data_IF_461639663257
#
_entry.id   IF_461639663257
#
_cell.length_a   1.000
_cell.length_b   1.000
_cell.length_c   1.000
_cell.angle_alpha   90.00
_cell.angle_beta   90.00
_cell.angle_gamma   90.00
#
_symmetry.space_group_name_H-M   'P 1'
#
loop_
_entity.id
_entity.type
_entity.pdbx_description
1 polymer ?
#
# COMPACT_ATOMS: atom_id res chain seq x y z
N UNK A 1 28.29 -22.51 17.68
CA UNK A 1 27.12 -21.49 18.08
C UNK A 1 25.94 -21.78 17.06
N UNK A 2 24.82 -21.76 17.92
CA UNK A 2 23.57 -22.53 17.00
C UNK A 2 22.90 -20.66 16.57
N UNK A 3 22.52 -20.33 15.45
CA UNK A 3 21.42 -19.06 14.92
C UNK A 3 20.50 -19.58 15.63
N UNK A 4 19.84 -18.76 16.01
CA UNK A 4 18.54 -18.45 16.47
C UNK A 4 17.37 -18.19 15.72
N UNK A 5 17.02 -19.23 14.74
CA UNK A 5 15.71 -18.93 13.78
C UNK A 5 15.14 -17.72 14.63
N UNK A 6 14.58 -16.88 14.27
CA UNK A 6 13.15 -15.90 14.23
C UNK A 6 12.02 -16.83 13.32
N UNK A 7 11.26 -17.79 14.44
CA UNK A 7 10.06 -18.12 13.82
C UNK A 7 9.52 -16.70 13.45
N UNK A 8 9.30 -17.10 12.22
CA UNK A 8 7.85 -15.60 12.07
C UNK A 8 6.40 -16.18 12.87
N UNK A 9 6.22 -14.87 12.94
CA UNK A 9 4.93 -15.02 14.10
C UNK A 9 3.68 -14.73 13.31
N UNK A 10 3.00 -16.36 12.91
CA UNK A 10 2.14 -16.75 12.20
C UNK A 10 0.94 -15.99 12.72
N UNK A 11 0.24 -14.77 12.53
CA UNK A 11 -0.70 -14.26 13.21
C UNK A 11 -2.04 -15.70 12.47
N UNK A 12 -2.86 -16.58 13.18
CA UNK A 12 -3.61 -16.94 12.47
C UNK A 12 -4.76 -16.35 12.97
N UNK A 13 -5.08 -15.51 12.01
CA UNK A 13 -6.35 -14.81 11.84
C UNK A 13 -7.61 -15.33 12.78
N UNK A 14 -8.49 -14.61 13.98
CA UNK A 14 -9.49 -15.53 14.60
C UNK A 14 -9.22 -16.21 16.36
N UNK A 15 -8.00 -15.81 16.20
CA UNK A 15 -7.99 -16.45 17.63
C UNK A 15 -7.82 -15.46 18.87
N UNK A 16 -8.32 -16.05 20.06
CA UNK A 16 -8.48 -15.63 21.16
C UNK A 16 -7.03 -15.45 21.78
N UNK A 17 -6.14 -13.91 22.38
CA UNK A 17 -5.06 -14.49 22.98
C UNK A 17 -5.52 -14.70 24.08
N UNK A 18 -4.64 -16.08 24.52
CA UNK A 18 -5.16 -16.84 25.82
C UNK A 18 -3.63 -17.35 26.26
N UNK A 19 -3.72 -17.52 27.43
CA UNK A 19 -2.04 -18.17 28.22
C UNK A 19 -1.80 -19.14 27.74
N UNK A 20 -2.71 -19.81 27.30
CA UNK A 20 -2.23 -21.06 26.68
C UNK A 20 -1.09 -20.65 24.93
N UNK A 21 -2.34 -19.90 24.13
CA UNK A 21 -1.08 -19.28 22.96
C UNK A 21 -0.12 -18.47 23.26
N UNK A 22 0.10 -17.69 24.35
CA UNK A 22 1.55 -17.13 25.16
C UNK A 22 2.28 -18.18 25.17
N UNK A 23 2.02 -19.23 25.96
CA UNK A 23 3.08 -20.36 26.43
C UNK A 23 3.24 -21.27 25.62
N UNK A 24 2.64 -21.19 24.12
CA UNK A 24 3.02 -22.16 22.86
C UNK A 24 4.01 -21.19 22.27
N UNK A 25 4.23 -20.00 22.20
CA UNK A 25 4.12 -18.95 21.34
C UNK A 25 5.98 -18.80 21.66
N UNK A 26 6.25 -19.19 23.13
CA UNK A 26 7.67 -18.85 23.65
C UNK A 26 7.53 -19.52 24.99
N UNK A 27 8.03 -20.36 25.94
CA UNK A 27 8.46 -20.35 27.10
C UNK A 27 8.70 -19.48 27.87
N UNK A 28 8.61 -18.05 27.90
CA UNK A 28 9.31 -17.04 28.52
C UNK A 28 9.37 -17.88 30.28
N UNK A 29 10.61 -18.01 30.16
CA UNK A 29 10.96 -18.71 31.95
C UNK A 29 10.23 -17.20 32.75
N UNK A 30 9.50 -17.25 33.62
CA UNK A 30 8.84 -16.28 34.17
C UNK A 30 10.19 -15.61 35.22
N UNK A 31 11.02 -16.11 35.51
CA UNK A 31 12.40 -15.80 36.27
C UNK A 31 13.82 -14.95 35.01
N UNK A 32 13.43 -15.03 33.70
CA UNK A 32 14.30 -14.39 32.48
C UNK A 32 13.86 -13.29 32.20
N UNK A 33 12.67 -13.45 32.24
CA UNK A 33 11.77 -12.38 31.06
C UNK A 33 11.29 -11.13 31.91
N UNK A 34 11.06 -10.44 32.24
CA UNK A 34 10.58 -8.76 32.61
C UNK A 34 9.84 -8.13 32.53
N UNK A 35 9.95 -8.53 30.70
CA UNK A 35 9.09 -7.25 29.46
C UNK A 35 9.34 -8.12 28.74
N UNK A 36 8.00 -8.04 28.00
CA UNK A 36 7.86 -8.16 26.41
C UNK A 36 8.71 -7.74 25.64
N UNK A 37 9.22 -7.92 24.28
CA UNK A 37 10.05 -7.90 23.41
C UNK A 37 8.77 -7.20 21.97
N UNK A 38 8.78 -5.76 22.57
CA UNK A 38 7.61 -4.91 21.65
C UNK A 38 7.57 -4.93 20.04
N UNK A 39 7.37 -5.35 18.80
CA UNK A 39 7.91 -5.10 17.56
C UNK A 39 7.60 -3.84 17.27
N UNK A 40 8.80 -3.27 16.86
CA UNK A 40 8.76 -1.98 17.20
C UNK A 40 9.18 -1.61 14.97
N UNK A 41 9.54 -2.57 14.24
CA UNK A 41 10.56 -2.53 13.16
C UNK A 41 9.04 -2.08 12.17
N UNK A 42 7.99 -2.24 12.01
CA UNK A 42 7.18 -1.94 11.13
C UNK A 42 6.88 -0.31 10.90
N UNK A 43 7.07 0.66 10.07
CA UNK A 43 6.83 2.01 9.55
C UNK A 43 5.98 2.52 8.75
N UNK A 44 5.32 3.22 8.97
CA UNK A 44 4.52 3.96 7.73
C UNK A 44 4.92 5.38 7.52
N UNK A 45 5.84 5.40 6.71
CA UNK A 45 6.48 6.52 6.07
C UNK A 45 5.54 7.41 5.44
N UNK A 46 5.06 7.06 4.70
CA UNK A 46 4.00 7.50 3.73
C UNK A 46 2.56 8.16 3.46
N UNK A 47 2.17 7.23 4.75
CA UNK A 47 0.32 7.69 5.77
C UNK A 47 1.08 9.10 6.33
N UNK A 48 2.32 9.58 6.94
CA UNK A 48 2.26 11.17 7.12
C UNK A 48 2.70 12.39 6.16
N UNK A 49 2.66 11.88 5.00
CA UNK A 49 3.29 12.94 3.70
C UNK A 49 1.54 13.11 2.39
N UNK A 50 1.03 11.94 2.06
CA UNK A 50 -0.21 12.01 1.70
C UNK A 50 -1.22 13.19 2.67
N UNK A 51 -2.03 13.65 1.58
CA UNK A 51 -2.87 14.13 1.75
C UNK A 51 -4.70 13.35 2.63
N UNK A 52 -5.14 14.10 3.92
CA UNK A 52 -5.61 13.48 4.89
C UNK A 52 -7.12 14.28 4.28
N UNK A 53 -8.26 13.29 3.57
CA UNK A 53 -9.81 14.13 3.33
C UNK A 53 -10.32 13.59 4.80
N UNK A 54 -11.33 14.44 5.53
CA UNK A 54 -12.22 13.42 6.20
C UNK A 54 -13.38 14.37 5.76
N UNK A 55 -14.46 13.75 5.68
CA UNK A 55 -15.63 14.04 4.93
C UNK A 55 -17.11 13.43 5.61
N UNK A 56 -17.83 14.06 5.70
CA UNK A 56 -19.43 13.54 6.64
C UNK A 56 -20.27 12.76 5.87
N UNK A 57 -20.21 12.29 4.62
CA UNK A 57 -20.59 11.04 3.78
C UNK A 57 -19.90 9.83 3.17
N UNK A 58 -20.13 8.57 3.50
CA UNK A 58 -19.23 7.87 2.70
C UNK A 58 -19.26 7.84 1.17
N UNK A 59 -20.24 8.36 0.62
CA UNK A 59 -20.12 8.29 -0.95
C UNK A 59 -20.22 9.93 -1.07
N UNK A 60 -19.31 10.53 -2.09
CA UNK A 60 -19.62 11.72 -2.17
C UNK A 60 -18.84 11.89 -3.76
N UNK A 61 -18.87 13.20 -4.13
CA UNK A 61 -17.29 13.91 -4.84
C UNK A 61 -17.08 14.87 -4.40
N UNK A 62 -15.68 14.99 -4.63
CA UNK A 62 -14.26 16.06 -4.57
C UNK A 62 -14.64 17.07 -5.79
N UNK A 63 -14.85 18.08 -5.40
CA UNK A 63 -15.21 18.97 -6.43
C UNK A 63 -13.57 19.52 -6.71
N UNK A 64 -13.07 19.97 -8.17
CA UNK A 64 -11.89 20.02 -8.40
C UNK A 64 -11.79 21.35 -9.41
N UNK A 65 -11.02 22.53 -9.31
CA UNK A 65 -10.80 23.81 -10.16
C UNK A 65 -9.74 23.45 -10.95
N UNK A 66 -10.08 23.93 -11.83
CA UNK A 66 -8.13 23.91 -12.52
C UNK A 66 -8.27 25.21 -14.26
N UNK A 67 -7.04 25.42 -14.06
CA UNK A 67 -6.94 25.79 -15.79
C UNK A 67 -6.08 25.04 -16.12
N UNK A 68 -6.63 24.11 -17.63
CA UNK A 68 -5.65 23.09 -18.66
C UNK A 68 -4.90 24.06 -19.72
N UNK A 69 -5.28 25.29 -19.96
CA UNK A 69 -4.19 25.49 -21.19
C UNK A 69 -3.68 27.02 -20.66
N UNK A 70 -2.69 27.55 -21.63
CA UNK A 70 -2.41 28.54 -21.74
C UNK A 70 -3.45 29.46 -22.24
N UNK A 71 -3.81 30.59 -20.77
CA UNK A 71 -4.40 31.86 -21.62
C UNK A 71 -4.39 33.12 -21.63
N UNK A 72 -3.34 33.94 -21.52
CA UNK A 72 -2.85 34.76 -22.20
C UNK A 72 -2.87 34.95 -23.58
N UNK A 73 -3.32 36.01 -23.93
CA UNK A 73 -2.88 36.89 -24.88
C UNK A 73 -2.34 37.74 -25.65
N UNK A 74 -2.06 38.21 -26.50
CA UNK A 74 -1.92 40.07 -26.67
C UNK A 74 -3.02 40.62 -26.85
N UNK A 75 -3.01 41.81 -26.03
CA UNK A 75 -3.54 43.22 -26.21
C UNK A 75 -3.49 43.80 -27.53
N UNK A 76 -4.86 44.03 -28.24
CA UNK A 76 -4.40 45.32 -29.32
C UNK A 76 -5.52 46.38 -28.47
N UNK A 77 -4.37 47.81 -28.28
CA UNK A 77 -5.09 48.84 -28.15
C UNK A 77 -6.62 48.88 -28.84
N UNK A 78 -7.29 49.52 -28.23
CA UNK A 78 -8.43 49.64 -28.05
C UNK A 78 -9.51 48.84 -29.54
N UNK A 79 -9.53 47.53 -28.78
CA UNK A 79 -10.09 46.12 -29.49
C UNK A 79 -10.29 45.25 -28.61
N UNK A 80 -11.45 44.76 -28.42
CA UNK A 80 -12.23 43.57 -28.16
C UNK A 80 -12.29 42.46 -28.74
N UNK A 81 -11.55 41.50 -29.00
CA UNK A 81 -11.52 40.53 -30.22
C UNK A 81 -12.67 39.25 -29.02
N UNK A 82 -13.40 39.38 -28.00
CA UNK A 82 -14.65 38.51 -27.67
C UNK A 82 -13.52 37.38 -27.12
N UNK A 83 -12.38 37.34 -26.82
CA UNK A 83 -12.10 36.18 -25.90
C UNK A 83 -12.59 36.46 -24.43
N UNK A 84 -12.93 35.40 -24.14
CA UNK A 84 -13.13 35.37 -22.38
C UNK A 84 -12.71 33.76 -22.17
N UNK A 85 -11.88 33.68 -21.09
CA UNK A 85 -11.33 32.73 -20.68
C UNK A 85 -12.22 32.15 -19.41
N UNK A 86 -12.29 30.65 -18.94
CA UNK A 86 -12.74 30.61 -17.91
C UNK A 86 -11.84 29.43 -17.00
N UNK A 87 -12.59 28.69 -15.87
CA UNK A 87 -11.95 27.54 -15.35
C UNK A 87 -12.59 26.50 -16.27
N UNK A 88 -12.12 25.11 -15.41
CA UNK A 88 -12.03 23.93 -16.09
C UNK A 88 -12.82 23.32 -14.74
N UNK A 89 -13.91 23.06 -14.28
CA UNK A 89 -14.57 21.79 -13.46
C UNK A 89 -14.35 20.47 -13.78
N UNK A 90 -13.51 19.86 -12.83
CA UNK A 90 -13.58 18.13 -12.56
C UNK A 90 -14.33 17.42 -11.27
N UNK A 91 -14.80 16.27 -10.83
CA UNK A 91 -14.78 15.75 -9.86
C UNK A 91 -13.98 14.32 -9.65
N UNK A 92 -13.67 14.50 -8.38
CA UNK A 92 -13.52 13.15 -8.46
C UNK A 92 -14.03 12.29 -7.41
N UNK A 93 -14.74 11.04 -7.88
CA UNK A 93 -15.56 10.40 -6.91
C UNK A 93 -14.93 9.68 -5.80
N UNK A 94 -15.71 9.46 -4.81
CA UNK A 94 -15.06 8.65 -3.74
C UNK A 94 -16.14 7.48 -3.10
N UNK A 95 -15.84 6.64 -2.47
CA UNK A 95 -16.50 5.67 -1.66
C UNK A 95 -15.99 5.16 -0.96
N UNK A 96 -15.97 5.79 0.46
CA UNK A 96 -15.31 4.93 1.83
C UNK A 96 -16.05 3.16 2.12
N UNK A 97 -14.90 2.77 2.07
CA UNK A 97 -15.29 1.27 2.54
C UNK A 97 -15.26 1.04 4.02
N UNK A 98 -15.77 0.14 4.90
CA UNK A 98 -16.20 0.69 6.35
C UNK A 98 -15.15 -0.93 6.42
N UNK A 99 -14.79 -0.50 7.05
CA UNK A 99 -13.12 -1.81 7.68
C UNK A 99 -13.32 -2.23 9.37
N UNK A 100 -13.32 -3.40 10.02
CA UNK A 100 -12.85 -3.03 11.38
C UNK A 100 -11.59 -4.45 11.47
N UNK A 101 -11.10 -4.21 12.48
CA UNK A 101 -10.26 -5.18 13.31
C UNK A 101 -11.00 -5.72 14.82
N UNK A 102 -11.17 -6.31 15.09
CA UNK A 102 -11.65 -6.63 16.39
C UNK A 102 -10.83 -8.10 16.76
N UNK A 103 -10.56 -7.97 18.49
CA UNK A 103 -9.59 -8.68 19.23
C UNK A 103 -10.32 -8.61 20.31
N UNK A 104 -9.81 -9.70 21.15
CA UNK A 104 -10.36 -10.20 22.39
C UNK A 104 -8.66 -10.82 23.51
N UNK A 105 -9.12 -10.72 24.63
CA UNK A 105 -8.37 -11.06 25.87
C UNK A 105 -8.57 -11.12 27.07
N UNK A 106 -8.36 -12.60 27.51
CA UNK A 106 -8.72 -13.73 28.69
C UNK A 106 -8.91 -12.60 29.81
N UNK A 107 -9.58 -12.47 30.56
CA UNK A 107 -9.25 -11.56 31.77
C UNK A 107 -7.52 -12.69 32.94
N UNK A 108 -7.80 -14.19 32.39
CA UNK A 108 -6.79 -14.59 32.89
C UNK A 108 -5.90 -14.53 32.87
N UNK A 109 -5.57 -14.07 31.08
CA UNK A 109 -4.26 -13.50 30.08
C UNK A 109 -3.72 -12.48 31.22
N UNK A 110 -4.29 -11.21 31.46
CA UNK A 110 -4.19 -10.19 31.89
C UNK A 110 -3.70 -10.20 33.51
N UNK A 111 -4.70 -11.37 34.48
CA UNK A 111 -4.04 -11.82 35.65
C UNK A 111 -2.40 -12.49 35.74
N UNK A 112 -2.24 -13.42 34.67
CA UNK A 112 -1.38 -14.02 35.16
C UNK A 112 0.30 -13.66 34.33
N UNK A 113 -0.19 -12.83 33.60
CA UNK A 113 0.92 -11.91 32.55
C UNK A 113 1.96 -10.83 33.26
N UNK A 114 3.41 -10.95 33.04
CA UNK A 114 4.17 -10.46 33.50
C UNK A 114 4.21 -8.90 33.52
N UNK A 115 3.91 -8.35 32.87
CA UNK A 115 3.48 -7.05 32.57
C UNK A 115 2.10 -6.69 33.24
N UNK A 116 1.68 -6.78 33.75
CA UNK A 116 0.45 -7.26 34.74
C UNK A 116 -0.52 -5.86 34.22
N UNK A 117 -0.73 -4.92 34.65
CA UNK A 117 -1.50 -4.14 34.44
C UNK A 117 -1.32 -3.10 33.04
N UNK A 118 -0.15 -3.51 31.83
CA UNK A 118 0.08 -2.58 31.56
C UNK A 118 0.24 -3.61 29.81
N UNK A 119 -0.14 -5.07 30.04
CA UNK A 119 -0.09 -5.96 28.89
C UNK A 119 -1.57 -4.94 28.01
N UNK A 120 -2.59 -4.88 28.49
CA UNK A 120 -3.87 -4.32 28.11
C UNK A 120 -3.00 -3.05 27.24
N UNK A 121 -2.33 -1.91 27.12
CA UNK A 121 -1.58 -1.34 26.66
C UNK A 121 -0.85 -1.62 25.57
N UNK A 122 0.17 -2.46 25.76
CA UNK A 122 0.53 -3.13 24.81
C UNK A 122 0.16 -3.50 23.96
N UNK A 123 -0.73 -4.68 24.03
CA UNK A 123 -1.48 -5.19 23.22
C UNK A 123 -2.34 -4.45 21.88
N UNK A 124 -2.85 -3.25 22.65
CA UNK A 124 -4.13 -1.99 21.96
C UNK A 124 -2.85 -1.07 21.46
N UNK A 125 -1.53 -0.95 21.36
CA UNK A 125 -0.63 -0.05 20.64
C UNK A 125 -0.23 -1.08 19.63
N UNK A 126 0.03 -2.28 19.77
CA UNK A 126 0.59 -3.30 18.85
C UNK A 126 -0.66 -3.40 17.42
N UNK A 127 -2.22 -3.86 18.38
CA UNK A 127 -2.91 -3.89 17.09
C UNK A 127 -3.12 -2.23 16.16
N UNK A 128 -3.27 -1.30 17.22
CA UNK A 128 -3.12 -0.10 16.31
C UNK A 128 -1.95 0.22 15.32
N UNK A 129 -1.10 0.10 15.79
CA UNK A 129 0.11 0.10 14.78
C UNK A 129 -0.35 -1.38 13.65
N UNK A 130 -0.35 -2.09 13.65
CA UNK A 130 -0.90 -2.78 12.63
C UNK A 130 -1.82 -2.11 12.07
N UNK A 131 -3.16 -1.94 12.41
CA UNK A 131 -4.05 -1.09 11.69
C UNK A 131 -3.38 0.29 10.49
N UNK A 132 -2.41 0.60 10.86
CA UNK A 132 -1.45 2.05 10.51
C UNK A 132 -0.88 0.65 9.17
N UNK A 133 -0.16 -0.44 9.45
CA UNK A 133 0.50 -0.84 8.28
C UNK A 133 -0.43 -1.34 7.47
N UNK A 134 -1.57 -2.01 7.63
CA UNK A 134 -2.39 -2.79 7.28
C UNK A 134 -3.35 -1.45 5.76
N UNK A 135 -3.39 -0.44 6.68
CA UNK A 135 -4.17 1.05 5.80
C UNK A 135 -3.36 1.39 4.88
N UNK A 136 -2.27 1.35 5.24
CA UNK A 136 -1.05 2.09 4.20
C UNK A 136 -0.84 0.96 3.60
N UNK A 137 -0.37 -0.50 3.19
CA UNK A 137 -0.81 -1.60 2.11
C UNK A 137 -1.87 -1.62 1.48
N UNK A 138 -3.09 -1.63 1.86
CA UNK A 138 -4.58 -1.53 1.44
C UNK A 138 -4.71 -0.20 0.62
N UNK A 139 -4.11 0.90 1.08
CA UNK A 139 -3.68 2.30 -0.15
C UNK A 139 -3.32 2.01 -0.94
N UNK A 140 -1.99 1.29 -1.30
CA UNK A 140 -1.16 1.30 -2.23
C UNK A 140 -1.65 0.18 -3.00
N UNK A 141 -1.90 -1.28 -2.53
CA UNK A 141 -1.94 -2.32 -3.50
C UNK A 141 -3.42 -2.88 -3.63
N UNK A 142 -4.15 -2.51 -2.90
CA UNK A 142 -6.05 -2.59 -3.18
C UNK A 142 -6.37 -3.23 -4.56
N UNK A 143 -7.04 -3.87 -4.61
CA UNK A 143 -7.61 -4.24 -6.01
C UNK A 143 -8.80 -4.73 -5.27
N UNK A 144 -9.86 -3.56 -5.93
CA UNK A 144 -11.79 -4.18 -6.10
C UNK A 144 -11.75 -5.68 -6.89
N UNK A 145 -10.70 -6.03 -7.97
CA UNK A 145 -11.20 -6.79 -8.67
C UNK A 145 -11.30 -8.42 -8.41
N UNK A 146 -10.35 -8.47 -7.08
CA UNK A 146 -10.38 -9.58 -6.01
C UNK A 146 -11.33 -9.98 -5.77
N UNK A 147 -12.55 -9.37 -5.42
CA UNK A 147 -13.78 -9.35 -4.96
C UNK A 147 -14.36 -10.55 -5.92
N UNK A 148 -14.16 -10.54 -7.01
CA UNK A 148 -14.46 -11.15 -8.27
C UNK A 148 -14.25 -12.64 -8.05
N UNK A 149 -12.93 -13.23 -7.55
CA UNK A 149 -12.60 -14.52 -7.87
C UNK A 149 -13.39 -15.19 -7.33
N UNK A 150 -13.02 -16.52 -8.08
CA UNK A 150 -14.10 -17.34 -8.00
C UNK A 150 -13.30 -18.60 -8.15
N UNK A 151 -13.57 -19.76 -7.27
CA UNK A 151 -12.71 -21.19 -7.33
C UNK A 151 -12.88 -21.53 -8.57
N UNK A 152 -11.64 -22.58 -9.11
CA UNK A 152 -11.56 -22.65 -10.47
C UNK A 152 -12.67 -24.44 -10.58
N UNK A 153 -13.29 -24.06 -11.89
CA UNK A 153 -14.09 -25.62 -11.66
C UNK A 153 -13.77 -25.91 -13.18
N UNK A 154 -13.34 -27.01 -13.61
CA UNK A 154 -13.05 -27.87 -14.65
C UNK A 154 -14.24 -27.69 -15.96
N UNK A 155 -15.67 -27.80 -15.69
CA UNK A 155 -16.52 -27.12 -16.30
C UNK A 155 -16.93 -26.31 -17.28
N UNK A 156 -16.72 -24.83 -16.43
CA UNK A 156 -16.74 -23.53 -16.37
C UNK A 156 -15.73 -22.97 -17.58
N UNK A 157 -15.97 -22.17 -18.41
CA UNK A 157 -14.98 -21.62 -19.48
C UNK A 157 -14.81 -19.93 -19.14
N UNK A 158 -13.25 -19.62 -19.65
CA UNK A 158 -12.51 -18.29 -18.90
C UNK A 158 -12.28 -17.28 -19.82
N UNK A 159 -12.96 -16.32 -19.24
CA UNK A 159 -12.48 -14.95 -20.53
C UNK A 159 -11.04 -14.04 -20.04
N UNK A 160 -10.76 -13.88 -21.37
CA UNK A 160 -9.01 -13.13 -20.58
C UNK A 160 -9.74 -11.83 -19.50
N UNK A 161 -9.04 -12.05 -18.36
CA UNK A 161 -9.19 -10.85 -17.50
C UNK A 161 -9.68 -11.76 -16.75
N UNK A 162 -9.99 -12.54 -16.48
CA UNK A 162 -11.40 -13.27 -15.15
C UNK A 162 -10.16 -14.00 -14.07
N UNK A 163 -10.61 -14.28 -13.43
CA UNK A 163 -9.68 -13.97 -11.93
C UNK A 163 -10.32 -15.27 -11.40
N UNK A 164 -9.52 -16.33 -10.96
CA UNK A 164 -9.66 -17.62 -10.63
C UNK A 164 -8.73 -18.32 -9.41
N UNK A 165 -9.63 -18.59 -8.37
CA UNK A 165 -8.72 -19.28 -7.29
C UNK A 165 -8.00 -21.02 -7.58
N UNK A 166 -7.30 -21.05 -7.78
CA UNK A 166 -6.24 -22.81 -7.67
C UNK A 166 -5.15 -22.89 -6.46
N UNK A 167 -5.77 -23.87 -6.08
CA UNK A 167 -4.58 -24.29 -5.18
C UNK A 167 -3.81 -23.19 -4.12
N UNK A 168 -5.05 -22.60 -3.62
CA UNK A 168 -4.21 -21.34 -2.62
C UNK A 168 -3.91 -20.41 -3.55
N UNK A 169 -3.75 -20.09 -4.90
CA UNK A 169 -3.60 -19.03 -5.06
C UNK A 169 -4.02 -18.57 -6.65
N UNK A 170 -4.28 -17.18 -6.67
CA UNK A 170 -5.00 -16.70 -7.47
C UNK A 170 -4.51 -16.26 -8.90
N UNK A 171 -5.33 -16.81 -9.94
CA UNK A 171 -4.68 -16.23 -11.31
C UNK A 171 -5.43 -15.52 -12.37
N UNK A 172 -5.05 -15.02 -13.22
CA UNK A 172 -5.71 -13.98 -13.96
C UNK A 172 -5.41 -14.53 -15.42
N UNK A 173 -6.74 -14.83 -16.21
CA UNK A 173 -6.89 -15.85 -17.46
C UNK A 173 -5.97 -14.58 -18.55
N UNK A 174 -5.27 -14.73 -19.13
CA UNK A 174 -4.41 -13.98 -20.39
C UNK A 174 -4.80 -14.27 -21.45
N UNK A 175 -5.54 -15.41 -21.90
CA UNK A 175 -6.10 -16.26 -23.16
C UNK A 175 -7.14 -16.58 -22.50
N UNK A 176 -8.16 -17.14 -23.65
CA UNK A 176 -9.55 -17.19 -23.15
C UNK A 176 -9.37 -19.19 -22.86
N UNK A 177 -9.81 -19.65 -21.73
CA UNK A 177 -9.96 -21.11 -21.50
C UNK A 177 -11.37 -21.49 -21.87
N UNK A 178 -10.72 -22.90 -22.36
CA UNK A 178 -12.06 -24.05 -22.50
C UNK A 178 -12.51 -24.34 -21.55
N UNK A 179 -13.89 -25.21 -21.23
CA UNK A 179 -13.78 -26.37 -20.03
C UNK A 179 -13.08 -27.48 -19.89
N UNK A 180 -12.28 -27.41 -19.00
CA UNK A 180 -10.94 -28.68 -19.08
C UNK A 180 -10.42 -28.64 -17.47
N UNK A 181 -8.80 -28.83 -17.77
CA UNK A 181 -8.09 -29.03 -16.44
C UNK A 181 -7.31 -27.92 -16.34
N UNK A 182 -7.25 -27.00 -15.27
CA UNK A 182 -6.25 -25.91 -15.02
C UNK A 182 -5.03 -25.74 -16.01
N UNK A 183 -4.80 -25.31 -16.72
CA UNK A 183 -3.57 -24.53 -17.64
C UNK A 183 -3.02 -23.03 -17.18
N UNK A 184 -1.68 -23.31 -16.55
CA UNK A 184 -1.12 -22.31 -16.08
C UNK A 184 0.03 -21.29 -17.17
N UNK A 185 0.04 -22.03 -18.44
CA UNK A 185 -0.05 -21.43 -19.56
C UNK A 185 -0.87 -20.60 -20.15
N UNK A 186 -1.95 -20.31 -19.65
CA UNK A 186 -3.42 -19.52 -20.31
C UNK A 186 -3.27 -18.50 -18.75
N UNK A 187 -2.63 -18.38 -18.16
CA UNK A 187 -2.90 -17.60 -16.73
C UNK A 187 -1.89 -16.56 -16.11
N UNK A 188 -1.85 -16.05 -15.66
CA UNK A 188 -0.75 -15.26 -14.46
C UNK A 188 -1.35 -15.46 -13.41
N UNK A 189 0.00 -15.86 -12.22
CA UNK A 189 -0.71 -15.82 -11.19
C UNK A 189 -0.49 -14.37 -10.41
N UNK A 190 -0.81 -13.87 -9.36
CA UNK A 190 -1.19 -12.61 -9.17
C UNK A 190 -0.94 -12.62 -7.46
N UNK A 191 -1.18 -14.02 -6.94
CA UNK A 191 -0.47 -13.86 -5.25
C UNK A 191 -1.91 -15.05 -5.11
N UNK A 192 -1.48 -14.81 -3.26
CA UNK A 192 -2.75 -16.03 -2.74
C UNK A 192 -3.45 -15.69 -2.78
N UNK A 193 -4.54 -16.83 -2.11
CA UNK A 193 -6.13 -15.89 -2.05
C UNK A 193 -5.98 -15.19 -0.78
N UNK A 194 -5.46 -15.90 0.64
CA UNK A 194 -5.07 -15.18 1.42
C UNK A 194 -4.81 -12.98 1.60
N UNK A 195 -3.98 -13.19 0.34
CA UNK A 195 -3.47 -11.40 -0.38
C UNK A 195 -5.16 -11.10 -0.73
N UNK A 196 -5.54 -11.82 -1.86
CA UNK A 196 -6.44 -11.20 -2.15
C UNK A 196 -7.94 -11.03 -1.46
N UNK A 197 -7.95 -12.14 -0.46
CA UNK A 197 -9.16 -11.74 -0.20
C UNK A 197 -8.83 -10.13 1.55
N UNK A 198 -7.62 -10.20 1.85
CA UNK A 198 -7.06 -8.73 2.38
C UNK A 198 -7.30 -7.52 1.29
N UNK A 199 -6.77 -7.59 0.10
CA UNK A 199 -6.55 -6.68 -0.93
C UNK A 199 -8.05 -6.51 -1.66
N UNK A 200 -8.82 -6.65 -1.68
CA UNK A 200 -10.24 -6.66 -2.56
C UNK A 200 -10.83 -5.25 -1.74
N UNK A 201 -10.65 -4.62 -0.65
CA UNK A 201 -11.09 -3.68 0.12
C UNK A 201 -11.63 -2.29 -0.86
N UNK A 202 -10.57 -2.24 -0.94
CA UNK A 202 -10.37 -0.78 -2.28
C UNK A 202 -9.17 -0.56 -3.39
N UNK A 203 -9.51 -0.21 -4.49
CA UNK A 203 -8.65 0.37 -5.28
C UNK A 203 -7.59 1.09 -4.89
N UNK A 204 -5.95 0.70 -4.65
CA UNK A 204 -4.91 1.36 -4.73
C UNK A 204 -4.50 2.19 -5.34
N UNK A 205 -3.34 2.96 -5.19
CA UNK A 205 -3.07 3.99 -6.10
C UNK A 205 -1.87 3.36 -6.61
N UNK A 206 -1.33 2.22 -7.02
CA UNK A 206 -0.79 1.31 -7.54
C UNK A 206 -1.32 1.04 -8.85
N UNK A 207 -3.00 0.49 -8.63
CA UNK A 207 -3.87 0.32 -9.71
C UNK A 207 -4.25 1.42 -10.22
N UNK A 208 -4.56 2.40 -9.67
CA UNK A 208 -5.22 3.93 -10.42
C UNK A 208 -3.97 4.43 -10.91
N UNK A 209 -2.76 3.89 -10.52
CA UNK A 209 -1.22 4.94 -12.03
C UNK A 209 -1.09 4.03 -12.91
N UNK A 210 -1.47 2.53 -13.24
CA UNK A 210 -1.63 1.59 -13.91
C UNK A 210 -2.65 1.67 -14.68
N UNK A 211 -3.79 2.05 -14.37
CA UNK A 211 -4.55 2.41 -15.40
C UNK A 211 -4.97 3.31 -15.61
N UNK A 212 -4.25 5.02 -15.04
CA UNK A 212 -4.79 6.27 -15.60
C UNK A 212 -3.50 7.05 -15.24
N UNK A 213 -2.36 7.01 -14.59
CA UNK A 213 -1.40 7.49 -15.02
C UNK A 213 -0.53 6.81 -15.89
N UNK A 214 0.84 7.57 -16.22
CA UNK A 214 1.78 7.56 -16.96
C UNK A 214 2.40 5.98 -16.57
N UNK A 215 2.41 4.96 -17.63
CA UNK A 215 2.78 3.75 -16.90
C UNK A 215 3.81 3.22 -18.27
N UNK A 216 5.07 3.37 -17.54
CA UNK A 216 6.39 3.67 -18.18
C UNK A 216 7.22 2.17 -17.91
N UNK A 217 6.91 1.24 -18.78
CA UNK A 217 7.83 0.05 -19.10
C UNK A 217 9.24 0.10 -19.20
N UNK A 218 10.19 -0.50 -18.92
CA UNK A 218 11.50 -0.36 -18.52
C UNK A 218 11.93 -1.88 -18.96
N UNK A 219 11.17 -2.82 -19.36
CA UNK A 219 12.06 -4.02 -19.44
C UNK A 219 12.75 -4.23 -20.51
N UNK A 220 12.31 -3.45 -21.23
CA UNK A 220 13.52 -3.29 -22.58
C UNK A 220 15.17 -2.40 -22.35
N UNK A 221 15.23 -1.90 -20.77
CA UNK A 221 16.26 -1.50 -20.76
C UNK A 221 17.25 -2.22 -19.54
N UNK A 222 18.50 -2.29 -19.78
CA UNK A 222 18.99 -3.32 -19.42
C UNK A 222 18.59 -5.06 -18.93
N UNK A 223 17.29 -5.08 -19.67
CA UNK A 223 16.49 -6.42 -19.04
C UNK A 223 16.00 -5.83 -17.87
N UNK A 224 15.49 -4.52 -17.32
CA UNK A 224 14.81 -4.25 -16.72
C UNK A 224 15.28 -3.80 -15.21
N UNK A 225 16.87 -3.77 -15.42
CA UNK A 225 18.08 -3.54 -14.30
C UNK A 225 18.12 -2.20 -13.67
N UNK A 226 18.01 -2.09 -12.72
CA UNK A 226 17.87 -0.75 -11.94
C UNK A 226 18.87 0.62 -12.25
N UNK A 227 18.89 1.10 -13.41
CA UNK A 227 20.18 1.84 -13.91
C UNK A 227 19.71 3.73 -14.21
N UNK A 228 20.13 4.20 -14.36
CA UNK A 228 19.63 6.02 -14.44
C UNK A 228 18.71 6.34 -15.49
N UNK A 229 19.00 5.62 -16.19
CA UNK A 229 18.10 5.62 -17.89
C UNK A 229 16.53 5.22 -17.28
N UNK A 230 16.25 4.16 -16.64
CA UNK A 230 15.00 3.72 -15.85
C UNK A 230 14.35 5.13 -14.85
N UNK A 231 14.71 6.03 -14.42
CA UNK A 231 14.67 7.10 -13.49
C UNK A 231 14.22 8.31 -14.50
N UNK A 232 15.20 8.49 -15.47
CA UNK A 232 15.00 9.08 -16.35
C UNK A 232 13.76 9.25 -17.45
N UNK A 233 13.44 8.16 -17.96
CA UNK A 233 12.22 7.66 -18.64
C UNK A 233 10.63 7.96 -17.95
N UNK A 234 11.27 7.77 -16.29
CA UNK A 234 9.74 7.47 -15.68
C UNK A 234 9.64 9.24 -15.46
N UNK A 235 10.37 10.03 -15.35
CA UNK A 235 10.56 11.65 -14.84
C UNK A 235 10.30 12.21 -16.11
N UNK A 236 10.38 11.96 -17.80
CA UNK A 236 9.99 12.71 -18.68
C UNK A 236 8.68 11.88 -19.14
N UNK A 237 7.96 11.06 -18.57
CA UNK A 237 6.54 10.59 -18.70
C UNK A 237 5.69 11.37 -18.35
N UNK A 238 6.14 12.37 -17.03
CA UNK A 238 5.14 13.13 -16.59
C UNK A 238 5.36 14.55 -17.30
N UNK A 239 4.28 15.42 -17.55
CA UNK A 239 4.45 16.64 -17.78
C UNK A 239 5.19 17.74 -17.63
N UNK A 240 5.96 18.83 -17.95
CA UNK A 240 6.75 19.30 -17.14
C UNK A 240 6.07 20.51 -16.67
N UNK A 241 4.89 20.86 -16.87
CA UNK A 241 4.01 21.56 -15.95
C UNK A 241 3.82 21.06 -14.35
N UNK A 242 4.27 19.80 -14.25
CA UNK A 242 4.06 19.22 -12.36
C UNK A 242 5.61 19.14 -12.14
N UNK A 243 6.59 19.01 -13.09
CA UNK A 243 7.72 19.18 -12.49
C UNK A 243 8.20 20.44 -11.79
N UNK A 244 7.67 20.49 -10.58
CA UNK A 244 7.88 22.05 -9.87
C UNK A 244 8.97 21.41 -8.49
N UNK A 245 9.62 20.51 -8.88
CA UNK A 245 10.44 20.05 -7.56
C UNK A 245 9.75 19.31 -6.30
N UNK A 246 8.43 19.17 -6.61
CA UNK A 246 7.63 18.70 -5.12
C UNK A 246 7.39 16.71 -5.58
N UNK A 247 7.96 16.56 -6.62
CA UNK A 247 7.82 15.29 -7.31
C UNK A 247 8.66 13.92 -6.21
N UNK A 248 8.53 12.90 -6.07
CA UNK A 248 9.28 12.06 -5.50
C UNK A 248 9.10 10.96 -5.83
N UNK A 249 10.32 9.52 -5.47
CA UNK A 249 10.12 8.39 -6.34
C UNK A 249 9.67 7.61 -4.86
N UNK A 250 8.48 6.94 -5.05
CA UNK A 250 8.53 5.91 -4.35
C UNK A 250 8.80 4.60 -4.57
N UNK A 251 9.76 3.68 -3.83
CA UNK A 251 9.84 2.83 -3.96
C UNK A 251 10.24 2.28 -2.96
N UNK A 252 10.05 0.30 -2.71
CA UNK A 252 10.36 -0.20 -1.91
C UNK A 252 11.97 -0.19 -1.40
N UNK A 253 12.59 -0.36 0.30
CA UNK A 253 13.61 -0.65 0.74
C UNK A 253 15.21 -1.35 -0.64
N UNK A 254 14.17 -2.69 -0.61
CA UNK A 254 15.28 -3.18 -1.62
C UNK A 254 15.52 -2.84 -2.51
N UNK A 255 14.45 -1.97 -4.08
CA UNK A 255 14.82 -1.02 -4.99
C UNK A 255 15.85 -0.14 -4.32
N UNK A 256 15.57 0.60 -3.08
CA UNK A 256 16.66 1.72 -2.73
C UNK A 256 18.38 0.81 -2.79
N UNK A 257 17.98 -0.18 -2.11
CA UNK A 257 19.62 -0.87 -1.88
C UNK A 257 19.84 -1.20 -3.30
N UNK A 258 19.42 -1.78 -4.29
CA UNK A 258 19.80 -1.87 -5.57
C UNK A 258 20.04 -0.84 -6.02
N UNK A 259 19.60 0.23 -6.33
CA UNK A 259 19.55 1.75 -6.40
C UNK A 259 21.40 1.75 -6.00
N UNK A 260 21.67 2.04 -4.38
CA UNK A 260 22.78 2.40 -4.23
C UNK A 260 23.99 1.44 -4.16
N UNK A 261 23.37 -0.04 -4.51
CA UNK A 261 24.83 -0.54 -5.24
C UNK A 261 24.90 -0.09 -6.36
N UNK A 262 24.08 -0.28 -7.44
CA UNK A 262 24.58 0.54 -8.91
C UNK A 262 25.49 1.69 -8.49
N UNK A 263 24.95 2.50 -7.92
CA UNK A 263 25.69 3.83 -7.52
C UNK A 263 27.28 3.34 -7.02
N UNK A 264 27.08 2.95 -6.22
CA UNK A 264 28.27 2.25 -5.74
C UNK A 264 29.47 1.85 -6.82
N UNK A 265 28.83 0.68 -8.01
CA UNK A 265 29.47 -0.41 -9.03
C UNK A 265 29.94 1.09 -9.53
N UNK A 266 29.18 2.14 -10.02
CA UNK A 266 29.47 3.44 -10.74
C UNK A 266 30.92 4.00 -10.36
N UNK A 267 30.74 4.48 -9.10
CA UNK A 267 31.71 5.20 -8.87
C UNK A 267 33.39 4.25 -8.43
N UNK A 268 33.09 2.96 -8.32
CA UNK A 268 34.21 2.13 -7.88
C UNK A 268 34.84 2.00 -9.62
N UNK A 269 34.29 1.68 -10.69
CA UNK A 269 34.61 1.78 -12.28
C UNK A 269 35.15 2.84 -12.69
N UNK A 270 34.56 4.26 -11.77
CA UNK A 270 35.43 5.93 -12.58
C UNK A 270 36.52 5.93 -11.41
N UNK A 271 36.86 5.20 -10.90
CA UNK A 271 38.31 5.50 -9.75
C UNK A 271 37.47 6.55 -8.83
N UNK A 272 36.20 7.11 -8.67
CA UNK A 272 35.96 7.89 -7.53
C UNK A 272 35.30 7.73 -6.21
N UNK A 273 35.51 8.94 -5.78
CA UNK A 273 34.95 8.64 -4.38
C UNK A 273 33.55 9.34 -4.34
N UNK A 274 32.05 8.45 -4.39
CA UNK A 274 31.05 9.57 -4.05
C UNK A 274 30.59 9.95 -3.12
N UNK A 275 31.35 11.58 -3.03
CA UNK A 275 30.80 12.45 -1.82
C UNK A 275 29.61 13.05 -1.89
N UNK A 276 29.11 13.20 -2.96
CA UNK A 276 27.92 14.33 -2.99
C UNK A 276 26.71 13.55 -3.02
N UNK A 277 25.51 14.06 -1.57
CA UNK A 277 24.35 13.68 -1.43
C UNK A 277 23.38 13.59 -2.73
N UNK A 278 24.05 14.48 -3.48
CA UNK A 278 22.68 14.68 -5.11
C UNK A 278 22.94 13.14 -5.79
N UNK A 279 23.72 12.40 -5.67
CA UNK A 279 24.03 11.90 -6.08
C UNK A 279 22.88 10.29 -5.80
N UNK A 280 22.78 9.96 -4.38
CA UNK A 280 21.92 9.59 -3.91
C UNK A 280 20.54 9.51 -4.77
N UNK A 281 20.24 10.72 -5.23
CA UNK A 281 18.78 10.74 -5.49
C UNK A 281 18.67 11.02 -6.87
N UNK A 282 18.10 9.79 -7.74
CA UNK A 282 18.34 9.13 -8.97
C UNK A 282 17.25 10.15 -9.54
N UNK A 283 17.96 10.74 -11.04
CA UNK A 283 17.31 11.85 -11.67
C UNK A 283 17.02 13.57 -10.66
N UNK A 284 17.66 13.27 -9.54
CA UNK A 284 18.04 14.65 -8.65
C UNK A 284 16.29 15.03 -7.83
N UNK A 285 15.56 13.64 -7.85
CA UNK A 285 14.10 13.67 -7.54
C UNK A 285 14.14 12.56 -6.00
N UNK A 286 14.05 12.91 -5.21
CA UNK A 286 14.11 12.46 -3.99
C UNK A 286 13.34 11.49 -3.75
N UNK A 287 13.61 10.43 -2.40
CA UNK A 287 13.47 9.41 -3.04
C UNK A 287 12.88 9.15 -1.31
N UNK A 288 11.16 8.03 -1.37
CA UNK A 288 10.29 7.74 -0.36
C UNK A 288 10.86 6.17 -0.63
N UNK A 289 11.14 5.71 0.83
CA UNK A 289 11.42 4.25 1.30
C UNK A 289 10.09 3.97 1.67
N UNK A 290 9.50 3.02 0.95
CA UNK A 290 7.75 2.64 1.49
C UNK A 290 7.77 0.96 1.37
N UNK A 291 7.95 0.26 2.69
CA UNK A 291 7.73 -0.94 2.54
C UNK A 291 6.57 -1.94 2.06
N UNK A 292 5.63 -1.56 1.81
CA UNK A 292 4.02 -1.74 1.21
C UNK A 292 4.67 -1.85 -0.27
N UNK A 293 5.12 -1.13 -0.72
CA UNK A 293 5.48 -1.30 -2.27
C UNK A 293 6.10 -2.50 -3.06
N UNK A 294 5.65 -3.14 -3.34
CA UNK A 294 5.80 -4.44 -4.25
C UNK A 294 7.25 -3.58 -5.02
N UNK A 295 8.01 -5.21 -5.15
CA UNK A 295 9.27 -3.84 -5.49
C UNK A 295 9.39 -4.37 -7.40
N UNK A 296 8.58 -5.09 -7.96
CA UNK A 296 8.38 -4.82 -9.14
C UNK A 296 7.54 -3.20 -9.78
N UNK A 297 7.42 -2.49 -9.09
CA UNK A 297 7.26 -1.27 -9.38
C UNK A 297 7.56 -0.30 -8.82
N UNK A 298 7.79 1.32 -9.00
CA UNK A 298 8.21 2.26 -9.09
C UNK A 298 7.35 3.33 -9.23
N UNK A 299 7.06 4.20 -8.02
CA UNK A 299 5.92 5.41 -8.93
C UNK A 299 6.61 6.73 -8.53
N UNK A 300 5.73 7.79 -9.34
CA UNK A 300 6.87 9.07 -9.11
C UNK A 300 5.63 10.30 -9.32
N UNK A 301 5.20 10.50 -7.99
CA UNK A 301 4.54 11.58 -7.83
C UNK A 301 4.60 12.48 -6.44
N UNK A 302 3.61 14.03 -6.22
CA UNK A 302 3.66 14.66 -5.39
C UNK A 302 2.98 13.64 -4.15
N UNK A 303 3.58 13.12 -2.83
CA UNK A 303 2.80 13.02 -1.89
C UNK A 303 1.45 13.58 -1.72
N UNK A 304 1.45 14.53 -1.98
CA UNK A 304 0.20 15.42 -1.50
C UNK A 304 -1.00 15.25 -2.70
N UNK A 305 -0.66 14.44 -3.64
CA UNK A 305 -1.38 14.10 -4.84
C UNK A 305 -1.96 12.78 -4.97
N UNK A 306 -1.94 12.40 -3.94
CA UNK A 306 -2.31 11.66 -3.29
C UNK A 306 -3.30 11.34 -1.57
N UNK A 307 -4.36 10.90 -1.94
CA UNK A 307 -5.63 11.68 -1.15
C UNK A 307 -6.22 10.10 -0.38
N UNK A 308 -6.41 10.37 0.68
CA UNK A 308 -7.04 8.94 1.55
C UNK A 308 -8.26 10.36 1.93
N UNK A 309 -9.06 9.46 1.41
CA UNK A 309 -11.27 10.00 2.55
C UNK A 309 -11.16 8.93 3.44
N UNK A 310 -11.89 9.93 4.49
CA UNK A 310 -12.65 9.15 5.55
C UNK A 310 -13.24 9.51 5.70
N UNK A 311 -14.91 9.07 5.84
CA UNK A 311 -16.17 9.48 6.41
C UNK A 311 -16.16 9.78 8.15
N UNK A 312 -15.76 8.89 8.87
CA UNK A 312 -15.43 8.94 9.80
C UNK A 312 -13.86 9.09 10.87
N UNK A 313 -13.57 9.27 11.47
CA UNK A 313 -12.39 9.06 12.52
C UNK A 313 -12.66 7.40 12.86
N UNK A 314 -10.99 7.00 13.15
CA UNK A 314 -10.95 5.61 13.84
C UNK A 314 -11.91 5.65 15.56
N UNK A 315 -12.12 4.53 15.60
CA UNK A 315 -12.92 4.88 16.81
C UNK A 315 -12.65 3.47 17.14
N UNK A 316 -11.96 3.32 18.33
CA UNK A 316 -11.61 2.11 18.97
C UNK A 316 -12.84 2.03 20.11
N UNK A 317 -13.24 0.92 20.18
CA UNK A 317 -14.33 0.48 21.46
C UNK A 317 -14.27 -1.12 22.35
N UNK A 318 -13.96 -0.80 23.02
CA UNK A 318 -14.23 -1.57 24.73
C UNK A 318 -15.37 -2.15 24.93
N UNK A 319 -15.42 -3.28 25.23
CA UNK A 319 -16.49 -3.74 26.03
C UNK A 319 -16.30 -5.67 27.17
N UNK A 320 -16.91 -4.72 28.31
CA UNK A 320 -16.17 -6.01 29.41
C UNK A 320 -17.68 -6.34 29.95
N UNK A 321 -19.02 -6.10 29.41
CA UNK A 321 -20.26 -6.12 29.26
C UNK A 321 -20.69 -7.03 28.75
N UNK A 322 -22.04 -7.67 28.78
CA UNK A 322 -22.09 -8.76 27.64
C UNK A 322 -22.65 -10.14 28.19
N UNK A 323 -23.42 -11.22 27.68
CA UNK A 323 -23.48 -12.61 28.09
C UNK A 323 -22.03 -13.04 27.89
N UNK A 324 -21.72 -12.80 26.20
CA UNK A 324 -20.07 -13.34 25.58
C UNK A 324 -18.72 -13.08 26.60
N UNK A 325 -19.09 -11.87 27.02
CA UNK A 325 -17.65 -11.51 28.03
C UNK A 325 -17.81 -12.07 29.31
N UNK A 326 -19.18 -11.88 29.97
CA UNK A 326 -19.55 -12.57 31.35
C UNK A 326 -18.95 -13.87 31.23
N UNK A 327 -19.93 -14.70 30.26
CA UNK A 327 -19.54 -16.28 30.03
C UNK A 327 -18.44 -16.92 30.20
N UNK A 328 -17.46 -16.22 29.50
CA UNK A 328 -15.98 -16.45 28.68
C UNK A 328 -15.24 -15.56 29.48
N UNK A 329 -15.41 -14.77 30.41
CA UNK A 329 -14.46 -14.11 31.21
C UNK A 329 -13.50 -13.22 30.12
N UNK A 330 -13.79 -12.69 29.06
CA UNK A 330 -12.63 -11.74 28.12
C UNK A 330 -13.20 -10.41 27.94
N UNK A 331 -12.41 -9.62 27.77
CA UNK A 331 -12.83 -8.42 26.85
C UNK A 331 -12.46 -8.25 25.79
N UNK A 332 -13.84 -7.98 24.89
CA UNK A 332 -13.50 -6.95 23.61
C UNK A 332 -13.03 -5.91 23.10
N UNK A 333 -12.51 -6.08 22.12
CA UNK A 333 -11.72 -4.59 21.83
C UNK A 333 -12.50 -4.16 19.37
N UNK A 334 -12.80 -3.50 19.51
CA UNK A 334 -13.18 -3.63 18.09
C UNK A 334 -12.74 -2.08 17.70
N UNK A 335 -11.76 -2.36 16.48
CA UNK A 335 -11.46 -0.49 15.79
C UNK A 335 -12.76 -0.76 14.30
N UNK A 336 -13.20 0.26 14.64
CA UNK A 336 -14.10 0.66 13.46
C UNK A 336 -13.42 1.92 12.68
N UNK A 337 -12.93 2.21 11.25
CA UNK A 337 -12.91 2.99 10.71
C UNK A 337 -13.66 3.05 8.77
N UNK A 338 -13.43 3.66 8.36
CA UNK A 338 -13.25 3.69 6.52
C UNK A 338 -12.64 4.39 5.81
N UNK A 339 -12.49 4.33 4.98
CA UNK A 339 -11.44 4.81 4.04
C UNK A 339 -11.75 4.75 2.32
N UNK A 340 -11.03 5.60 1.96
CA UNK A 340 -11.00 5.43 0.30
C UNK A 340 -9.83 5.70 0.02
N UNK A 341 -9.04 5.66 -1.34
CA UNK A 341 -7.88 6.03 -2.21
C UNK A 341 -8.02 6.77 -3.17
N UNK A 342 -7.68 7.91 -3.34
CA UNK A 342 -7.76 8.61 -4.68
C UNK A 342 -6.51 9.32 -5.28
N UNK A 343 -6.26 9.40 -6.46
CA UNK A 343 -5.34 10.50 -6.81
C UNK A 343 -5.43 11.58 -7.29
N UNK A 344 -5.46 12.94 -6.97
CA UNK A 344 -6.29 14.04 -7.50
C UNK A 344 -5.69 14.38 -8.82
N UNK A 345 -4.44 14.52 -9.43
CA UNK A 345 -3.94 14.53 -10.39
C UNK A 345 -3.63 13.24 -11.35
N UNK A 346 -4.03 12.43 -12.09
CA UNK A 346 -3.23 10.99 -13.14
C UNK A 346 -2.31 11.42 -13.79
N UNK A 347 -2.52 12.84 -14.34
CA UNK A 347 -1.51 13.42 -15.78
C UNK A 347 -0.24 13.61 -14.55
N UNK A 348 0.01 14.02 -13.52
CA UNK A 348 1.35 14.12 -12.79
C UNK A 348 1.93 13.32 -11.83
N UNK A 349 0.97 11.78 -12.39
CA UNK A 349 1.83 10.39 -11.90
C UNK A 349 2.77 9.42 -13.05
N UNK A 350 3.64 9.21 -12.78
CA UNK A 350 4.19 7.77 -13.43
C UNK A 350 4.60 6.54 -12.53
N UNK A 351 4.67 5.33 -13.14
CA UNK A 351 4.79 4.25 -12.92
C UNK A 351 5.47 3.39 -13.70
N UNK A 352 6.86 3.14 -13.16
CA UNK A 352 7.46 2.08 -13.78
C UNK A 352 7.23 0.99 -13.39
N UNK A 353 7.76 0.06 -14.38
CA UNK A 353 6.86 -1.65 -14.36
C UNK A 353 8.18 -1.91 -15.23
N UNK A 354 8.12 -3.35 -15.02
CA UNK A 354 8.52 -4.21 -16.13
C UNK A 354 10.18 -4.38 -15.64
N UNK A 355 10.70 -3.73 -14.18
CA UNK A 355 11.81 -4.24 -13.15
C UNK A 355 12.16 -5.76 -13.41
N UNK A 356 13.89 -5.73 -13.49
CA UNK A 356 13.71 -7.27 -13.19
C UNK A 356 13.33 -7.66 -11.74
N UNK A 357 13.23 -9.36 -11.43
CA UNK A 357 13.04 -9.38 -10.36
C UNK A 357 14.91 -9.30 -9.59
N UNK A 358 14.62 -9.44 -7.92
CA UNK A 358 15.45 -9.12 -7.39
C UNK A 358 16.39 -10.00 -6.99
#
# INVERSE_FOLDING_TARGET
MTMRSNKAIVNAAGQTITTAGLAAGGALNPEQAKKFIQQTFEATPLSGLVRHELRSAKTGEIDKIGVGRRLLRKKTENTDDGYRSGVKHGKLEYACTPVRLPWEITEETLRENIEGSNYETIVTNLMTRQIGCDREDLCLNGDERYAKVKEFSPSETYAIGDLVAYNKKVYQYTAAHTAGAFDAGEATELGTVDDADFLKVNDGWVKQFKEGGHVVDVSGINSGAMVLDVFYKGLRAVPDKFNNGTLRWLMSPHRRQEWERYILNQAVTAGGIITDKRVENPASVPVIEVPALPDDVIMLTDPKNLVVVNSYGVVIRKTTEGPEAIYQDKRFYVVHFDFDTLVEELDATAIVTGLASI
#
